data_IF_545344560329
#
_entry.id   IF_545344560329
#
_cell.length_a   1.000
_cell.length_b   1.000
_cell.length_c   1.000
_cell.angle_alpha   90.00
_cell.angle_beta   90.00
_cell.angle_gamma   90.00
#
_symmetry.space_group_name_H-M   'P 1'
#
loop_
_entity.id
_entity.type
_entity.pdbx_description
1 polymer ?
#
# COMPACT_ATOMS: atom_id res chain seq x y z
N UNK A 1 50.76 -79.65 40.46
CA UNK A 1 49.85 -78.50 40.92
C UNK A 1 50.09 -77.83 39.75
N UNK A 2 49.37 -77.51 39.10
CA UNK A 2 49.50 -76.55 37.58
C UNK A 2 48.83 -75.16 38.55
N UNK A 3 48.88 -74.02 38.34
CA UNK A 3 48.28 -73.11 38.60
C UNK A 3 47.00 -72.31 37.60
N UNK A 4 45.93 -72.33 37.95
CA UNK A 4 44.87 -72.03 37.55
C UNK A 4 45.13 -70.12 37.28
N UNK A 5 45.32 -70.05 35.75
CA UNK A 5 45.31 -68.38 35.46
C UNK A 5 43.49 -67.89 35.42
N UNK A 6 43.50 -67.11 36.24
CA UNK A 6 42.55 -66.31 36.37
C UNK A 6 41.84 -65.10 35.14
N UNK A 7 40.81 -65.60 34.28
CA UNK A 7 40.52 -65.00 33.38
C UNK A 7 39.83 -63.29 34.20
N UNK A 8 40.51 -62.09 33.61
CA UNK A 8 39.94 -61.22 34.27
C UNK A 8 39.00 -60.66 32.93
N UNK A 9 37.81 -60.70 33.10
CA UNK A 9 36.49 -60.27 32.33
C UNK A 9 36.73 -58.84 32.22
N UNK A 10 36.96 -58.22 31.04
CA UNK A 10 37.06 -57.11 31.09
C UNK A 10 35.41 -56.33 31.07
N UNK A 11 35.12 -55.54 32.23
CA UNK A 11 34.43 -54.83 32.25
C UNK A 11 33.52 -53.78 31.49
N UNK A 12 35.23 -53.62 30.51
CA UNK A 12 34.89 -51.85 30.21
C UNK A 12 34.21 -51.99 28.62
N UNK A 13 34.39 -53.58 28.35
CA UNK A 13 33.82 -53.15 26.52
C UNK A 13 32.36 -52.93 26.15
N UNK A 14 31.57 -53.25 27.03
CA UNK A 14 30.17 -53.00 26.52
C UNK A 14 29.80 -50.86 26.93
N UNK A 15 30.83 -50.79 27.94
CA UNK A 15 30.40 -49.00 28.23
C UNK A 15 30.94 -48.09 27.25
N UNK A 16 32.52 -49.19 26.74
CA UNK A 16 32.87 -47.98 25.58
C UNK A 16 32.02 -48.22 24.14
N UNK A 17 31.45 -49.48 24.00
CA UNK A 17 30.63 -49.67 22.77
C UNK A 17 29.27 -48.31 23.21
N UNK A 18 28.64 -48.41 24.23
CA UNK A 18 28.02 -47.42 24.87
C UNK A 18 27.98 -45.80 24.53
N UNK A 19 29.07 -45.54 24.49
CA UNK A 19 29.75 -44.45 24.64
C UNK A 19 30.13 -43.56 22.92
N UNK A 20 30.75 -44.79 22.71
CA UNK A 20 30.87 -44.74 20.73
C UNK A 20 29.58 -44.72 20.42
N UNK A 21 28.64 -45.23 20.47
CA UNK A 21 27.05 -45.26 19.89
C UNK A 21 26.61 -44.02 19.88
N UNK A 22 26.71 -43.44 21.46
CA UNK A 22 26.17 -42.11 21.87
C UNK A 22 27.05 -40.63 21.06
N UNK A 23 28.03 -41.10 21.05
CA UNK A 23 29.30 -39.64 20.21
C UNK A 23 28.75 -39.83 19.04
N UNK A 24 28.78 -41.18 17.99
CA UNK A 24 28.36 -41.20 16.72
C UNK A 24 27.05 -40.32 16.54
N UNK A 25 25.92 -41.16 17.54
CA UNK A 25 24.24 -40.24 17.45
C UNK A 25 24.53 -38.85 17.35
N UNK A 26 25.00 -38.06 18.71
CA UNK A 26 25.74 -36.79 18.91
C UNK A 26 26.04 -36.21 17.40
N UNK A 27 27.42 -37.39 16.87
CA UNK A 27 27.77 -36.67 15.83
C UNK A 27 26.65 -36.06 14.51
N UNK A 28 25.55 -37.15 14.23
CA UNK A 28 25.02 -37.12 13.85
C UNK A 28 23.90 -36.64 13.55
N UNK A 29 23.58 -35.95 14.56
CA UNK A 29 22.53 -35.31 15.39
C UNK A 29 22.93 -33.89 15.09
N UNK A 30 24.39 -33.30 15.09
CA UNK A 30 24.93 -32.09 15.09
C UNK A 30 24.93 -32.25 13.49
N UNK A 31 25.14 -33.42 12.41
CA UNK A 31 25.67 -33.20 11.21
C UNK A 31 23.69 -32.70 10.39
N UNK A 32 23.05 -33.81 11.09
CA UNK A 32 21.45 -33.32 10.43
C UNK A 32 21.21 -32.07 10.76
N UNK A 33 21.45 -31.65 12.43
CA UNK A 33 21.32 -30.05 12.78
C UNK A 33 21.71 -28.94 11.49
N UNK A 34 23.20 -29.15 11.04
CA UNK A 34 23.09 -28.27 10.03
C UNK A 34 22.87 -28.37 8.75
N UNK A 35 22.16 -27.73 8.17
CA UNK A 35 21.50 -27.71 6.52
C UNK A 35 22.82 -28.06 6.03
N UNK A 36 22.65 -28.37 4.45
CA UNK A 36 23.57 -28.54 3.53
C UNK A 36 23.36 -28.09 2.22
N UNK A 37 24.24 -27.79 1.77
CA UNK A 37 24.70 -26.74 0.41
C UNK A 37 24.98 -25.93 0.87
N UNK A 38 25.55 -25.08 -0.45
CA UNK A 38 25.78 -23.25 -0.54
C UNK A 38 25.17 -22.63 -1.35
N UNK A 39 24.94 -21.33 -1.08
CA UNK A 39 23.95 -20.27 -1.72
C UNK A 39 22.96 -20.29 -1.21
N UNK A 40 22.17 -19.38 -2.04
CA UNK A 40 20.77 -18.98 -2.08
C UNK A 40 19.54 -19.67 -2.36
N UNK A 41 18.77 -20.43 -1.59
CA UNK A 41 17.19 -21.07 -2.32
C UNK A 41 16.05 -20.47 -1.88
N UNK A 42 15.28 -20.61 -2.65
CA UNK A 42 14.18 -19.98 -2.90
C UNK A 42 12.77 -21.02 -2.36
N UNK A 43 12.32 -21.05 -1.38
CA UNK A 43 11.44 -22.33 -0.86
C UNK A 43 9.79 -21.11 -0.38
N UNK A 44 8.94 -21.92 -1.57
CA UNK A 44 7.72 -21.76 -1.07
C UNK A 44 6.84 -22.36 -0.04
N UNK A 45 5.92 -22.37 0.87
CA UNK A 45 5.00 -22.33 1.59
C UNK A 45 3.89 -21.99 1.68
N UNK A 46 3.23 -23.22 0.59
CA UNK A 46 1.84 -22.16 0.20
C UNK A 46 0.77 -21.80 1.76
N UNK A 47 -0.04 -21.23 1.79
CA UNK A 47 -1.45 -20.83 2.66
C UNK A 47 -2.06 -22.06 3.27
N UNK A 48 -2.38 -22.46 4.34
CA UNK A 48 -2.67 -23.74 4.66
C UNK A 48 -1.61 -24.75 4.99
N UNK A 49 -0.21 -24.65 4.77
CA UNK A 49 0.65 -25.80 4.96
C UNK A 49 0.76 -26.34 6.44
N UNK A 50 0.67 -27.37 6.25
CA UNK A 50 0.90 -28.07 7.89
C UNK A 50 2.56 -27.87 8.02
N UNK A 51 2.79 -28.34 8.97
CA UNK A 51 4.66 -28.66 9.04
C UNK A 51 4.98 -29.53 8.24
N UNK A 52 4.17 -30.52 7.94
CA UNK A 52 4.53 -31.51 7.25
C UNK A 52 5.17 -31.01 5.89
N UNK A 53 4.35 -30.00 5.18
CA UNK A 53 3.97 -29.79 3.93
C UNK A 53 5.74 -29.01 4.33
N UNK A 54 5.55 -27.86 5.24
CA UNK A 54 6.70 -27.03 4.92
C UNK A 54 7.93 -28.08 5.05
N UNK A 55 8.35 -28.63 6.12
CA UNK A 55 9.06 -29.87 6.14
C UNK A 55 9.51 -30.67 4.73
N UNK A 56 8.58 -31.09 4.11
CA UNK A 56 9.04 -31.37 3.10
C UNK A 56 9.29 -30.80 1.59
N UNK A 57 8.75 -29.39 1.44
CA UNK A 57 9.40 -28.75 0.60
C UNK A 57 10.71 -27.74 0.76
N UNK A 58 11.00 -28.23 2.63
CA UNK A 58 12.88 -27.66 2.86
C UNK A 58 13.66 -28.65 2.30
N UNK A 59 13.39 -29.98 2.16
CA UNK A 59 14.09 -31.35 2.25
C UNK A 59 14.51 -30.99 0.48
N UNK A 60 13.16 -30.78 -0.30
CA UNK A 60 13.18 -30.94 -1.48
C UNK A 60 13.88 -29.72 -2.04
N UNK A 61 14.08 -28.79 -1.49
CA UNK A 61 15.07 -27.18 -1.84
C UNK A 61 16.46 -27.29 -1.00
N UNK A 62 16.39 -28.59 -0.53
CA UNK A 62 18.12 -29.18 0.14
C UNK A 62 18.24 -27.77 1.21
N UNK A 63 17.43 -27.52 2.22
CA UNK A 63 17.45 -26.13 2.99
C UNK A 63 18.07 -27.02 4.26
N UNK A 64 17.24 -28.04 4.06
CA UNK A 64 17.07 -29.42 5.32
C UNK A 64 17.64 -30.92 4.65
N UNK A 65 18.26 -31.19 5.67
CA UNK A 65 18.45 -33.17 5.15
C UNK A 65 17.76 -34.06 5.21
N UNK A 66 16.78 -33.82 6.43
CA UNK A 66 15.31 -34.98 6.70
C UNK A 66 14.38 -34.31 7.15
N UNK A 67 12.97 -34.35 6.65
CA UNK A 67 11.82 -33.32 6.64
C UNK A 67 11.31 -34.52 7.99
N UNK A 68 11.60 -35.54 8.25
CA UNK A 68 11.01 -36.02 9.35
C UNK A 68 11.54 -36.00 10.64
N UNK A 69 12.93 -35.81 10.74
CA UNK A 69 13.63 -35.44 11.99
C UNK A 69 13.34 -33.79 12.32
N UNK A 70 13.25 -32.64 10.95
CA UNK A 70 13.24 -31.65 11.36
C UNK A 70 11.67 -31.39 11.50
N UNK A 71 10.64 -32.13 11.65
CA UNK A 71 9.38 -32.48 11.78
C UNK A 71 8.93 -32.71 13.88
N UNK A 72 10.30 -33.52 13.79
CA UNK A 72 10.52 -34.03 15.16
C UNK A 72 10.75 -33.15 16.48
N UNK A 73 11.99 -32.35 15.69
CA UNK A 73 12.53 -31.22 16.09
C UNK A 73 11.39 -30.03 16.32
N UNK A 74 10.60 -29.32 15.44
CA UNK A 74 9.99 -28.50 15.33
C UNK A 74 8.74 -29.00 16.51
N UNK A 75 8.40 -30.20 16.85
CA UNK A 75 7.28 -30.72 17.77
C UNK A 75 7.97 -30.43 19.53
N UNK A 76 9.22 -30.90 19.45
CA UNK A 76 9.80 -30.64 20.73
C UNK A 76 10.13 -29.16 21.21
N UNK A 77 10.29 -28.43 20.14
CA UNK A 77 10.22 -26.64 20.15
C UNK A 77 8.87 -26.05 20.43
N UNK A 78 7.55 -26.99 20.18
CA UNK A 78 6.37 -26.41 19.79
C UNK A 78 6.09 -25.54 18.61
N UNK A 79 6.81 -25.82 17.70
CA UNK A 79 6.56 -24.70 16.49
C UNK A 79 5.36 -25.73 15.81
N UNK A 80 4.91 -26.29 16.07
CA UNK A 80 4.02 -27.02 14.62
C UNK A 80 2.84 -26.12 14.58
N UNK A 81 2.68 -25.07 15.63
CA UNK A 81 1.17 -24.27 15.08
C UNK A 81 1.44 -22.95 14.26
N UNK A 82 2.43 -22.36 14.49
CA UNK A 82 3.11 -21.37 13.77
C UNK A 82 3.34 -20.78 12.69
N UNK A 83 3.34 -22.00 11.75
CA UNK A 83 3.93 -21.99 10.51
C UNK A 83 3.25 -20.81 9.52
N UNK A 84 3.89 -19.35 9.21
CA UNK A 84 3.49 -18.74 8.34
C UNK A 84 3.90 -19.39 6.98
N UNK A 85 2.77 -19.25 5.54
CA UNK A 85 3.23 -19.25 4.53
C UNK A 85 3.92 -17.59 4.16
N UNK A 86 4.46 -18.27 2.86
CA UNK A 86 5.32 -17.32 1.88
C UNK A 86 6.02 -17.47 1.13
N UNK A 87 7.00 -17.35 0.62
CA UNK A 87 8.03 -17.45 0.33
C UNK A 87 9.49 -17.09 1.23
N UNK A 88 10.20 -18.15 1.04
CA UNK A 88 11.36 -18.08 1.95
C UNK A 88 12.61 -17.75 1.22
N UNK A 89 13.35 -17.08 1.67
CA UNK A 89 15.00 -17.11 1.07
C UNK A 89 15.78 -17.57 1.83
N UNK A 90 16.37 -19.04 1.95
CA UNK A 90 17.26 -19.59 3.08
C UNK A 90 18.97 -19.24 2.33
N UNK A 91 19.41 -18.86 2.94
CA UNK A 91 20.79 -18.74 2.71
C UNK A 91 21.78 -20.58 3.62
N UNK A 92 22.23 -20.94 2.58
CA UNK A 92 22.47 -22.51 3.19
C UNK A 92 24.39 -22.07 3.58
N UNK A 93 24.83 -22.60 4.09
CA UNK A 93 23.92 -23.81 5.21
C UNK A 93 23.11 -22.88 6.67
N UNK A 94 22.59 -23.32 6.49
CA UNK A 94 21.45 -22.85 7.99
C UNK A 94 20.76 -24.02 8.90
N UNK A 95 21.06 -23.38 9.73
CA UNK A 95 20.51 -24.16 11.09
C UNK A 95 18.99 -24.45 11.47
N UNK A 96 18.52 -25.85 11.54
CA UNK A 96 17.07 -25.89 11.53
C UNK A 96 16.78 -24.94 12.50
N UNK A 97 17.20 -24.64 13.72
CA UNK A 97 16.72 -23.17 14.90
C UNK A 97 16.18 -22.20 14.46
N UNK A 98 17.35 -21.67 12.58
CA UNK A 98 16.95 -20.12 12.51
C UNK A 98 15.77 -20.83 11.33
N UNK A 99 15.42 -21.80 10.75
CA UNK A 99 14.67 -22.28 9.32
C UNK A 99 13.65 -22.34 10.35
N UNK A 100 12.90 -22.88 11.83
CA UNK A 100 11.83 -22.74 12.40
C UNK A 100 11.33 -21.23 12.77
N UNK A 101 12.54 -20.65 13.31
CA UNK A 101 12.30 -19.24 13.88
C UNK A 101 11.75 -17.96 12.26
N UNK A 102 12.20 -18.53 11.58
CA UNK A 102 11.94 -17.93 9.87
C UNK A 102 10.58 -18.04 9.51
N UNK A 103 10.16 -19.34 9.94
CA UNK A 103 8.97 -19.76 9.58
C UNK A 103 8.37 -19.35 10.41
N UNK A 104 8.32 -19.22 11.53
CA UNK A 104 7.14 -19.22 12.78
C UNK A 104 6.95 -17.29 12.79
N UNK A 105 8.05 -16.50 12.63
CA UNK A 105 8.11 -15.14 12.30
C UNK A 105 7.97 -14.71 11.33
N UNK A 106 7.37 -15.82 9.98
CA UNK A 106 6.96 -15.17 8.84
C UNK A 106 8.12 -14.43 8.02
N UNK A 107 9.20 -14.28 8.11
CA UNK A 107 10.55 -13.63 7.64
C UNK A 107 10.64 -14.03 6.43
N UNK A 108 9.50 -14.65 5.01
CA UNK A 108 9.26 -14.39 3.70
C UNK A 108 9.94 -13.09 3.10
N UNK A 109 10.06 -13.33 2.04
CA UNK A 109 10.47 -12.43 0.65
C UNK A 109 9.19 -11.25 1.23
N UNK A 110 9.34 -10.14 0.98
CA UNK A 110 7.95 -9.22 1.07
C UNK A 110 8.08 -8.10 0.30
N UNK A 111 7.54 -7.49 -0.55
CA UNK A 111 7.41 -6.61 -1.38
C UNK A 111 6.72 -5.43 -0.48
N UNK A 112 7.30 -4.59 -0.72
CA UNK A 112 6.61 -3.12 -0.18
C UNK A 112 6.26 -2.19 -0.86
N UNK A 113 5.28 -1.37 -0.80
CA UNK A 113 4.69 -0.53 -2.07
C UNK A 113 3.98 0.47 -0.59
N UNK A 114 4.17 1.88 -0.71
CA UNK A 114 3.52 3.09 -0.21
C UNK A 114 2.52 4.22 -1.05
N UNK A 115 1.59 3.64 -1.00
CA UNK A 115 0.42 4.34 -1.58
C UNK A 115 0.30 5.40 -1.34
N UNK A 116 0.52 6.91 -1.67
CA UNK A 116 0.22 8.27 -1.18
C UNK A 116 -0.96 8.73 -1.34
N UNK A 117 -1.59 9.47 -0.81
CA UNK A 117 -3.02 10.48 -1.08
C UNK A 117 -2.97 10.79 -2.08
N UNK A 118 -3.81 11.02 -3.15
CA UNK A 118 -4.24 11.80 -3.76
C UNK A 118 -4.10 11.20 -5.63
N UNK A 119 -3.46 10.08 -5.22
CA UNK A 119 -3.34 8.91 -6.33
C UNK A 119 -4.57 8.27 -6.50
N UNK A 120 -4.45 8.18 -8.32
CA UNK A 120 -5.27 7.67 -9.14
C UNK A 120 -5.03 6.23 -9.35
N UNK A 121 -6.19 5.36 -9.56
CA UNK A 121 -5.67 4.19 -10.55
C UNK A 121 -4.67 4.12 -11.95
N UNK A 122 -4.56 5.34 -12.24
CA UNK A 122 -3.45 5.03 -13.42
C UNK A 122 -2.35 5.81 -13.28
N UNK A 123 -2.20 6.21 -11.69
CA UNK A 123 -1.06 5.85 -10.76
C UNK A 123 -0.39 4.88 -10.07
N UNK A 124 -1.71 4.39 -9.42
CA UNK A 124 -1.40 3.09 -8.63
C UNK A 124 -1.15 1.54 -9.51
N UNK A 125 -1.92 1.44 -10.46
CA UNK A 125 -2.14 0.07 -11.21
C UNK A 125 -0.74 -0.06 -11.65
N UNK A 126 0.29 0.85 -12.39
CA UNK A 126 1.68 0.34 -12.31
C UNK A 126 2.56 0.05 -12.02
N UNK A 127 2.34 0.79 -10.48
CA UNK A 127 3.21 0.59 -9.50
C UNK A 127 2.90 -0.57 -8.80
N UNK A 128 1.78 -0.67 -8.61
CA UNK A 128 1.35 -2.26 -7.83
C UNK A 128 1.81 -3.38 -8.67
N UNK A 129 1.49 -3.43 -9.96
CA UNK A 129 2.11 -4.32 -10.78
C UNK A 129 3.65 -4.44 -11.07
N UNK A 130 4.45 -3.69 -11.11
CA UNK A 130 6.13 -3.41 -10.80
C UNK A 130 6.03 -3.78 -9.23
N UNK A 131 5.54 -3.89 -8.57
CA UNK A 131 5.94 -4.36 -6.94
C UNK A 131 5.60 -5.89 -7.06
N UNK A 132 4.51 -6.33 -7.47
CA UNK A 132 3.76 -8.24 -7.61
C UNK A 132 4.54 -8.34 -8.48
N UNK A 133 5.57 -7.95 -9.45
CA UNK A 133 5.92 -7.99 -10.91
C UNK A 133 5.15 -8.98 -11.73
N UNK A 134 3.89 -8.59 -11.52
CA UNK A 134 2.58 -8.98 -12.12
C UNK A 134 2.72 -8.28 -13.94
N UNK A 135 1.67 -8.28 -14.80
CA UNK A 135 1.32 -7.66 -16.04
C UNK A 135 0.68 -6.75 -15.87
N UNK A 136 0.69 -5.62 -16.11
CA UNK A 136 0.07 -4.41 -16.02
C UNK A 136 -1.97 -4.47 -15.94
N UNK A 137 -1.83 -5.45 -17.01
CA UNK A 137 -3.71 -5.19 -17.36
C UNK A 137 -4.09 -6.69 -16.20
N UNK A 138 -3.58 -7.33 -15.67
CA UNK A 138 -3.85 -8.20 -14.24
C UNK A 138 -4.33 -7.60 -13.26
N UNK A 139 -3.51 -6.40 -13.26
CA UNK A 139 -3.76 -5.02 -11.68
C UNK A 139 -4.79 -4.54 -12.55
N UNK A 140 -5.50 -4.14 -13.80
CA UNK A 140 -6.46 -3.63 -14.15
C UNK A 140 -7.86 -4.63 -14.50
N UNK A 141 -7.17 -5.60 -14.40
CA UNK A 141 -9.03 -6.20 -13.95
C UNK A 141 -9.32 -6.52 -12.84
N UNK A 142 -8.17 -6.50 -11.96
CA UNK A 142 -8.60 -6.83 -9.86
C UNK A 142 -9.14 -5.31 -9.84
N UNK A 143 -8.84 -4.68 -10.08
CA UNK A 143 -9.68 -3.13 -9.99
C UNK A 143 -10.50 -2.60 -10.29
N UNK A 144 -11.06 -3.85 -11.28
CA UNK A 144 -12.62 -4.15 -11.78
C UNK A 144 -13.35 -5.65 -11.00
N UNK A 145 -12.65 -5.76 -9.87
CA UNK A 145 -13.54 -7.26 -9.38
C UNK A 145 -15.07 -6.93 -8.82
N UNK A 146 -15.63 -7.30 -9.78
CA UNK A 146 -17.19 -7.06 -9.52
C UNK A 146 -17.86 -7.51 -8.21
N UNK A 147 -17.00 -8.82 -8.00
CA UNK A 147 -17.44 -8.97 -6.06
C UNK A 147 -17.53 -7.61 -5.42
N UNK A 148 -16.33 -7.06 -5.40
CA UNK A 148 -15.79 -6.01 -4.45
C UNK A 148 -16.61 -4.67 -4.71
N UNK A 149 -16.97 -4.55 -6.00
CA UNK A 149 -18.00 -3.37 -6.79
C UNK A 149 -19.03 -3.42 -5.87
N UNK A 150 -19.76 -4.91 -5.83
CA UNK A 150 -21.00 -4.89 -5.24
C UNK A 150 -21.22 -5.20 -4.23
N UNK A 151 -19.85 -5.58 -3.16
CA UNK A 151 -19.92 -5.76 -1.84
C UNK A 151 -19.86 -4.15 -0.93
N UNK A 152 -19.38 -3.10 -1.69
CA UNK A 152 -19.06 -1.83 -1.43
C UNK A 152 -20.18 -0.80 -1.72
N UNK A 153 -21.11 -0.87 -2.80
CA UNK A 153 -21.83 -0.19 -3.56
C UNK A 153 -21.68 0.56 -4.34
N UNK A 154 -20.78 0.15 -5.01
CA UNK A 154 -19.90 1.67 -5.61
C UNK A 154 -20.58 1.21 -7.40
N UNK A 155 -20.73 1.79 -7.98
CA UNK A 155 -22.01 2.69 -8.89
C UNK A 155 -21.16 2.76 -10.34
N UNK A 156 -19.58 2.49 -10.19
CA UNK A 156 -18.94 2.67 -11.26
C UNK A 156 -18.12 1.64 -11.51
N UNK A 157 -17.26 0.99 -12.93
CA UNK A 157 -16.32 0.13 -13.27
C UNK A 157 -15.37 -0.60 -12.74
N UNK A 158 -14.93 0.35 -11.58
CA UNK A 158 -13.46 -0.02 -10.86
C UNK A 158 -13.36 0.60 -9.41
N UNK A 159 -12.44 0.17 -8.92
CA UNK A 159 -12.62 0.74 -7.63
C UNK A 159 -11.43 1.97 -7.39
N UNK A 160 -11.66 2.86 -7.95
CA UNK A 160 -11.10 4.40 -8.24
C UNK A 160 -11.66 4.76 -7.24
N UNK A 161 -10.50 5.31 -6.15
CA UNK A 161 -10.81 6.12 -5.01
C UNK A 161 -10.90 4.91 -3.43
N UNK A 162 -11.25 4.11 -3.98
CA UNK A 162 -11.34 2.54 -3.01
C UNK A 162 -9.99 2.29 -2.08
N UNK A 163 -8.73 2.22 -3.15
CA UNK A 163 -7.53 1.44 -2.62
C UNK A 163 -6.61 3.06 -2.03
N UNK A 164 -6.76 2.38 -0.21
CA UNK A 164 -6.77 3.14 0.57
C UNK A 164 -5.17 3.51 0.43
N UNK A 165 -4.96 4.85 0.73
CA UNK A 165 -3.38 5.41 0.69
C UNK A 165 -3.00 5.07 2.36
N UNK A 166 -1.86 4.10 2.02
CA UNK A 166 -0.94 3.42 2.89
C UNK A 166 0.40 2.82 2.58
N UNK A 167 1.14 2.62 3.16
CA UNK A 167 1.99 1.61 2.66
C UNK A 167 1.82 0.21 3.14
N UNK A 168 1.66 -0.57 2.09
CA UNK A 168 1.23 -2.21 1.93
C UNK A 168 2.58 -2.88 2.30
N UNK A 169 2.23 -3.91 2.85
CA UNK A 169 3.66 -5.25 2.47
C UNK A 169 2.69 -6.80 2.00
N UNK A 170 3.41 -6.85 0.78
CA UNK A 170 2.60 -8.17 0.27
C UNK A 170 3.73 -9.27 0.23
N UNK A 171 3.26 -10.59 0.54
CA UNK A 171 4.24 -11.37 0.92
C UNK A 171 4.52 -11.50 -0.67
N UNK A 172 5.59 -12.24 -1.12
CA UNK A 172 5.70 -13.09 -2.66
C UNK A 172 5.09 -13.72 -3.03
N UNK A 173 4.79 -13.57 -4.15
CA UNK A 173 3.53 -14.39 -5.10
C UNK A 173 2.12 -13.93 -4.74
N UNK A 174 2.26 -12.58 -4.52
CA UNK A 174 0.58 -11.84 -3.75
C UNK A 174 -0.10 -11.93 -4.84
N UNK A 175 -0.75 -12.01 -5.16
CA UNK A 175 -1.57 -12.01 -6.67
C UNK A 175 -2.13 -10.83 -7.16
N UNK A 176 -2.62 -10.24 -8.13
CA UNK A 176 -3.01 -8.84 -7.75
C UNK A 176 -4.79 -8.46 -7.31
N UNK A 177 -5.03 -9.80 -7.37
CA UNK A 177 -6.45 -9.41 -6.76
C UNK A 177 -6.47 -9.74 -5.74
N UNK A 178 -5.64 -10.64 -4.52
CA UNK A 178 -5.21 -10.03 -3.02
C UNK A 178 -4.76 -8.91 -2.87
N UNK A 179 -3.77 -8.26 -3.54
CA UNK A 179 -3.42 -6.62 -3.05
C UNK A 179 -4.73 -6.05 -3.00
N UNK A 180 -5.33 -6.28 -4.30
CA UNK A 180 -6.26 -4.89 -4.09
C UNK A 180 -7.42 -5.28 -3.29
N UNK A 181 -7.47 -6.19 -2.62
CA UNK A 181 -8.65 -7.10 -1.48
C UNK A 181 -7.86 -6.35 -0.23
N UNK A 182 -6.92 -6.15 0.04
CA UNK A 182 -6.09 -5.76 1.45
C UNK A 182 -5.94 -4.37 0.86
N UNK A 183 -6.01 -3.92 -0.33
CA UNK A 183 -6.19 -2.46 -0.13
C UNK A 183 -7.33 -2.27 0.37
N UNK A 184 -8.33 -2.55 -0.28
CA UNK A 184 -10.11 -2.07 -0.05
C UNK A 184 -10.49 -2.61 1.72
N UNK A 185 -10.09 -3.43 2.00
CA UNK A 185 -9.64 -3.95 3.35
C UNK A 185 -9.50 -3.05 4.67
N UNK A 186 -8.50 -2.29 4.41
CA UNK A 186 -7.96 -1.29 4.79
C UNK A 186 -8.74 -0.22 4.43
N UNK A 187 -9.45 0.18 3.55
CA UNK A 187 -10.39 1.44 3.24
C UNK A 187 -11.60 0.98 4.39
N UNK A 188 -12.22 -0.33 4.44
CA UNK A 188 -12.96 -0.70 5.12
C UNK A 188 -12.63 -0.55 6.65
N UNK A 189 -11.37 -0.71 7.35
CA UNK A 189 -10.98 -0.49 8.59
C UNK A 189 -10.71 0.88 8.46
N UNK A 190 -11.09 2.08 8.14
CA UNK A 190 -10.69 3.65 8.51
C UNK A 190 -11.86 3.74 8.33
N UNK A 191 -12.95 3.40 7.48
CA UNK A 191 -14.48 3.68 7.49
C UNK A 191 -15.13 3.60 8.79
N UNK A 192 -15.22 4.28 9.69
CA UNK A 192 -16.05 4.52 10.94
C UNK A 192 -17.66 3.99 10.53
N UNK A 193 -18.16 3.17 11.70
CA UNK A 193 -19.56 2.70 11.30
C UNK A 193 -20.46 4.16 11.87
N UNK A 194 -19.86 4.86 12.77
CA UNK A 194 -20.88 6.32 13.00
C UNK A 194 -20.65 7.10 11.52
N UNK A 195 -19.93 7.03 10.71
CA UNK A 195 -20.06 7.79 9.39
C UNK A 195 -20.82 7.47 8.99
N UNK A 196 -21.74 6.53 8.75
CA UNK A 196 -23.03 5.79 8.22
C UNK A 196 -23.90 6.68 8.35
N UNK A 197 -24.34 7.53 9.59
CA UNK A 197 -25.31 7.98 10.31
C UNK A 197 -25.17 9.59 9.43
N UNK A 198 -24.09 9.95 9.27
CA UNK A 198 -23.48 11.10 9.15
C UNK A 198 -24.28 11.01 7.38
N UNK A 199 -24.16 10.31 6.67
CA UNK A 199 -24.76 9.92 5.40
C UNK A 199 -25.85 10.38 5.17
N UNK A 200 -26.88 9.23 6.00
CA UNK A 200 -27.95 9.64 6.33
C UNK A 200 -28.58 11.41 6.26
N UNK A 201 -27.92 11.62 7.48
CA UNK A 201 -28.06 13.35 7.83
C UNK A 201 -27.76 14.20 6.59
N UNK A 202 -27.26 14.01 5.71
CA UNK A 202 -26.69 14.59 4.24
C UNK A 202 -27.12 14.01 3.43
N UNK A 203 -28.35 13.17 3.06
CA UNK A 203 -28.72 12.67 2.04
C UNK A 203 -27.79 12.19 0.75
N UNK A 204 -26.74 11.38 1.44
CA UNK A 204 -25.67 10.77 0.58
C UNK A 204 -25.13 9.39 0.47
N UNK A 205 -24.89 8.89 -0.07
CA UNK A 205 -24.05 7.86 0.01
C UNK A 205 -22.67 7.77 0.00
N UNK A 206 -21.65 6.62 0.72
CA UNK A 206 -20.63 6.46 0.42
C UNK A 206 -20.19 6.98 -0.74
N UNK A 207 -20.32 6.26 -2.07
CA UNK A 207 -19.71 7.07 -2.91
C UNK A 207 -19.37 8.89 -2.98
N UNK A 208 -20.95 9.30 -3.03
CA UNK A 208 -20.88 10.37 -3.03
C UNK A 208 -19.84 11.05 -2.30
N UNK A 209 -19.49 10.75 -0.84
CA UNK A 209 -18.77 11.06 -0.26
C UNK A 209 -17.44 11.03 -0.40
N UNK A 210 -16.60 9.94 -1.08
CA UNK A 210 -15.83 9.37 -1.34
C UNK A 210 -15.61 10.55 -2.64
N UNK A 211 -16.12 10.86 -3.98
CA UNK A 211 -16.45 11.66 -4.92
C UNK A 211 -15.59 12.68 -4.59
N UNK A 212 -16.38 13.26 -3.50
CA UNK A 212 -16.55 15.11 -2.62
C UNK A 212 -15.02 14.77 -2.47
N UNK A 213 -14.11 13.85 -1.13
CA UNK A 213 -13.27 13.90 -0.44
C UNK A 213 -12.07 13.65 -1.35
N UNK A 214 -12.27 12.70 -2.29
CA UNK A 214 -11.79 12.88 -3.83
C UNK A 214 -11.11 14.27 -4.37
N UNK A 215 -11.92 15.06 -4.37
CA UNK A 215 -11.75 16.78 -4.79
C UNK A 215 -11.13 17.47 -4.09
N UNK A 216 -11.83 17.41 -2.87
CA UNK A 216 -11.14 17.91 -1.48
C UNK A 216 -9.47 17.88 -1.56
N UNK A 217 -9.18 16.39 -1.33
CA UNK A 217 -7.72 15.84 -1.79
C UNK A 217 -7.18 16.86 -2.28
N UNK A 218 -7.29 16.61 -3.93
CA UNK A 218 -7.04 17.48 -4.93
C UNK A 218 -6.76 18.81 -4.84
N UNK A 219 -7.78 19.28 -4.09
CA UNK A 219 -7.57 20.97 -4.01
C UNK A 219 -6.91 21.82 -2.96
N UNK A 220 -7.22 20.77 -1.93
CA UNK A 220 -6.50 21.77 -0.62
C UNK A 220 -5.00 21.34 -0.79
N UNK A 221 -4.36 22.20 -0.31
CA UNK A 221 -2.61 22.49 -0.02
C UNK A 221 -2.65 22.66 1.04
N UNK A 222 -3.38 23.14 2.35
CA UNK A 222 -3.43 23.64 3.98
C UNK A 222 -4.05 22.26 4.68
N UNK A 223 -3.62 21.63 5.29
CA UNK A 223 -4.92 20.70 5.59
C UNK A 223 -6.27 21.07 6.64
N UNK A 224 -5.64 22.29 7.16
CA UNK A 224 -6.97 23.52 7.84
C UNK A 224 -8.11 23.48 6.83
N UNK A 225 -7.77 23.57 5.75
CA UNK A 225 -8.60 24.57 4.86
C UNK A 225 -9.64 23.36 4.46
N UNK A 226 -9.45 21.61 4.42
CA UNK A 226 -9.97 20.94 3.45
C UNK A 226 -11.42 20.90 4.36
N UNK A 227 -12.31 21.60 5.53
CA UNK A 227 -13.45 21.30 5.59
C UNK A 227 -14.00 23.04 5.24
N UNK A 228 -13.35 23.65 5.04
CA UNK A 228 -14.07 24.85 4.40
C UNK A 228 -14.43 24.51 2.83
N UNK A 229 -13.37 24.09 2.06
CA UNK A 229 -13.24 23.55 1.10
C UNK A 229 -14.77 22.67 0.63
N UNK A 230 -14.85 21.64 1.46
CA UNK A 230 -15.48 20.85 1.45
C UNK A 230 -16.91 21.38 1.74
N UNK A 231 -17.44 22.43 2.51
CA UNK A 231 -18.17 22.68 2.40
C UNK A 231 -18.75 23.90 2.10
N UNK A 232 -17.90 24.65 0.69
CA UNK A 232 -18.18 25.43 -0.67
C UNK A 232 -18.65 24.54 -1.19
N UNK A 233 -18.01 23.43 -1.71
CA UNK A 233 -18.55 22.29 -3.13
C UNK A 233 -20.18 21.69 -2.47
N UNK A 234 -20.23 21.71 -1.15
CA UNK A 234 -21.44 21.08 -0.74
C UNK A 234 -22.48 22.57 -0.88
N UNK A 235 -22.01 23.61 -0.65
CA UNK A 235 -23.11 25.02 -0.95
C UNK A 235 -23.51 24.96 -1.88
N UNK A 236 -22.73 24.88 -3.29
CA UNK A 236 -23.09 24.89 -4.30
C UNK A 236 -24.11 23.81 -4.64
N UNK A 237 -23.63 22.58 -4.09
CA UNK A 237 -24.60 21.40 -4.67
C UNK A 237 -25.70 21.98 -4.21
N UNK A 238 -25.87 22.35 -2.86
CA UNK A 238 -27.17 22.65 -2.23
C UNK A 238 -27.48 24.02 -3.12
N UNK A 239 -26.97 24.90 -3.77
CA UNK A 239 -27.41 25.66 -4.81
C UNK A 239 -27.43 25.20 -6.30
N UNK A 240 -27.57 24.24 -6.35
CA UNK A 240 -27.53 23.89 -8.16
C UNK A 240 -26.71 24.50 -8.74
N UNK A 241 -25.56 24.76 -8.36
CA UNK A 241 -24.45 25.63 -8.71
C UNK A 241 -23.55 24.27 -9.34
N UNK A 242 -22.95 24.41 -10.73
CA UNK A 242 -21.55 23.85 -11.09
C UNK A 242 -20.66 23.47 -9.83
N UNK A 243 -19.73 22.36 -9.93
CA UNK A 243 -18.89 22.07 -9.16
C UNK A 243 -17.75 22.98 -9.55
N UNK A 244 -17.29 22.89 -10.74
CA UNK A 244 -16.17 23.81 -11.48
C UNK A 244 -15.03 23.24 -10.91
N UNK A 245 -14.59 22.36 -10.72
CA UNK A 245 -13.22 21.60 -9.89
C UNK A 245 -12.48 21.25 -10.71
N UNK A 246 -11.28 21.75 -11.03
CA UNK A 246 -10.08 21.87 -11.89
C UNK A 246 -9.75 20.20 -12.04
N UNK A 247 -9.70 19.90 -10.74
CA UNK A 247 -9.27 17.98 -11.00
C UNK A 247 -10.15 16.99 -11.44
N UNK A 248 -11.39 17.61 -11.34
CA UNK A 248 -12.20 16.93 -12.46
C UNK A 248 -11.83 16.65 -13.49
N UNK A 249 -11.78 17.65 -14.41
CA UNK A 249 -11.03 17.91 -15.14
C UNK A 249 -9.81 17.39 -16.13
N UNK A 250 -9.26 17.47 -14.94
CA UNK A 250 -7.41 16.32 -14.96
C UNK A 250 -7.79 15.07 -15.19
N UNK A 251 -8.97 14.60 -14.42
CA UNK A 251 -9.19 13.09 -14.24
C UNK A 251 -10.21 12.55 -15.59
N UNK A 252 -10.61 13.84 -16.02
CA UNK A 252 -11.62 13.13 -17.55
C UNK A 252 -10.55 13.46 -18.59
N UNK A 253 -9.23 14.07 -18.72
CA UNK A 253 -8.40 13.84 -19.80
C UNK A 253 -7.68 12.45 -19.56
N UNK A 254 -7.41 11.91 -18.48
CA UNK A 254 -6.84 10.34 -18.33
C UNK A 254 -5.44 10.48 -18.32
N UNK A 255 -4.57 11.58 -18.40
CA UNK A 255 -3.42 11.98 -17.91
C UNK A 255 -3.01 13.05 -17.35
N UNK A 256 -1.67 13.20 -17.14
CA UNK A 256 -0.92 13.97 -16.07
C UNK A 256 -0.73 15.37 -17.45
N UNK A 257 -1.70 16.92 -16.72
CA UNK A 257 -1.41 18.03 -17.30
C UNK A 257 -0.93 18.99 -16.29
N UNK A 258 0.15 19.64 -16.51
CA UNK A 258 0.73 20.52 -15.68
C UNK A 258 -0.72 22.24 -15.61
N UNK A 259 -1.37 22.23 -16.29
CA UNK A 259 -1.93 23.20 -16.10
C UNK A 259 -3.85 23.03 -16.95
N UNK A 260 -4.81 23.05 -16.65
CA UNK A 260 -6.19 22.62 -17.33
C UNK A 260 -6.60 23.69 -18.42
N UNK A 261 -6.89 23.71 -19.41
CA UNK A 261 -7.01 25.02 -20.46
C UNK A 261 -8.02 25.08 -20.65
N UNK A 262 -8.46 26.53 -20.72
CA UNK A 262 -9.74 26.52 -21.55
C UNK A 262 -10.55 25.20 -22.36
N UNK A 263 -9.67 24.93 -23.52
CA UNK A 263 -10.44 24.02 -24.30
C UNK A 263 -10.47 22.81 -23.64
N UNK A 264 -9.85 22.37 -22.11
CA UNK A 264 -10.14 21.04 -21.88
C UNK A 264 -11.24 21.15 -21.02
N UNK A 265 -11.72 22.55 -20.21
CA UNK A 265 -13.15 22.50 -20.35
C UNK A 265 -14.33 21.87 -21.03
N UNK A 266 -13.86 22.19 -22.19
CA UNK A 266 -15.26 21.50 -22.90
C UNK A 266 -15.13 19.47 -23.50
N UNK A 267 -14.28 19.17 -22.38
CA UNK A 267 -14.53 17.55 -22.90
C UNK A 267 -16.04 17.06 -22.61
N UNK A 268 -15.78 16.68 -23.22
CA UNK A 268 -17.36 15.39 -23.13
C UNK A 268 -17.04 14.46 -21.90
N UNK A 269 -17.59 14.42 -20.76
CA UNK A 269 -17.03 13.54 -19.81
C UNK A 269 -17.99 13.33 -18.29
N UNK A 270 -18.79 12.91 -17.98
CA UNK A 270 -19.50 12.55 -17.02
C UNK A 270 -18.80 13.25 -15.65
N UNK A 271 -17.49 13.54 -15.48
CA UNK A 271 -16.52 13.81 -14.88
C UNK A 271 -16.75 15.41 -14.92
N UNK A 272 -16.96 15.93 -15.98
CA UNK A 272 -16.32 17.16 -15.93
C UNK A 272 -17.50 18.20 -15.19
N UNK A 273 -17.22 18.48 -14.29
CA UNK A 273 -17.83 19.56 -13.42
C UNK A 273 -18.01 20.84 -13.72
N UNK A 274 -17.48 21.25 -14.67
CA UNK A 274 -17.76 22.48 -15.46
C UNK A 274 -18.99 22.24 -16.44
N UNK A 275 -19.34 21.14 -17.09
CA UNK A 275 -20.56 20.59 -17.66
C UNK A 275 -21.85 19.93 -16.96
N UNK A 276 -21.39 19.18 -16.17
CA UNK A 276 -22.44 18.51 -15.55
C UNK A 276 -22.60 18.57 -14.17
N UNK A 277 -24.02 19.01 -13.78
CA UNK A 277 -24.33 19.54 -12.01
C UNK A 277 -24.08 17.78 -11.60
N UNK A 278 -24.11 18.08 -10.51
CA UNK A 278 -23.94 17.09 -9.06
C UNK A 278 -22.28 17.04 -9.06
N UNK A 279 -21.97 15.93 -8.05
CA UNK A 279 -21.13 15.33 -8.12
C UNK A 279 -20.65 14.38 -9.15
N UNK A 280 -19.16 14.19 -9.34
CA UNK A 280 -19.10 13.20 -10.42
C UNK A 280 -19.62 11.52 -10.25
N UNK A 281 -19.25 10.83 -10.89
CA UNK A 281 -20.04 9.28 -10.91
C UNK A 281 -19.34 8.86 -9.39
N UNK A 282 -17.43 9.14 -9.65
CA UNK A 282 -17.19 8.38 -8.34
C UNK A 282 -16.25 9.40 -7.70
N UNK A 283 -15.65 8.77 -7.15
CA UNK A 283 -14.15 9.67 -7.13
C UNK A 283 -12.83 9.76 -8.25
N UNK A 284 -11.83 10.61 -8.29
CA UNK A 284 -10.77 11.27 -8.83
C UNK A 284 -9.54 10.69 -8.66
N UNK A 285 -9.56 9.76 -7.13
CA UNK A 285 -8.16 9.68 -7.03
C UNK A 285 -8.66 9.31 -4.99
N UNK A 286 -7.63 8.61 -4.42
CA UNK A 286 -7.68 8.09 -3.31
C UNK A 286 -7.44 9.02 -2.49
N UNK A 287 -8.47 9.49 -1.67
CA UNK A 287 -8.64 10.42 -0.70
C UNK A 287 -7.85 9.66 0.66
N UNK A 288 -7.33 10.69 1.23
CA UNK A 288 -6.74 10.20 2.57
C UNK A 288 -7.68 10.21 3.70
N UNK A 289 -7.89 9.75 4.78
CA UNK A 289 -8.77 10.31 5.75
C UNK A 289 -8.91 11.40 6.24
N UNK A 290 -8.28 12.98 6.22
CA UNK A 290 -8.36 13.46 6.65
C UNK A 290 -9.73 14.24 5.70
N UNK A 291 -9.78 13.97 4.10
CA UNK A 291 -9.99 14.49 3.45
C UNK A 291 -11.32 14.09 3.63
N UNK A 292 -11.57 12.79 3.92
CA UNK A 292 -13.06 11.73 3.89
C UNK A 292 -13.74 12.28 5.09
N UNK A 293 -13.00 12.83 6.39
CA UNK A 293 -13.38 13.16 7.67
C UNK A 293 -13.96 14.94 7.06
N UNK A 294 -13.03 15.89 6.05
CA UNK A 294 -13.56 16.97 5.59
C UNK A 294 -15.16 16.91 5.00
N UNK A 295 -15.26 15.62 3.95
CA UNK A 295 -16.54 15.77 3.26
C UNK A 295 -17.56 15.20 4.24
N UNK A 296 -17.41 14.22 5.32
CA UNK A 296 -18.37 14.04 6.25
C UNK A 296 -18.70 15.06 7.28
N UNK A 297 -18.04 16.13 7.84
CA UNK A 297 -18.10 16.90 8.48
C UNK A 297 -17.66 18.28 8.26
N UNK A 298 -18.29 19.32 7.18
CA UNK A 298 -17.58 20.23 6.46
C UNK A 298 -17.76 21.62 7.77
N UNK A 299 -16.76 22.33 7.60
CA UNK A 299 -17.13 23.61 8.23
C UNK A 299 -18.50 24.33 8.15
N UNK A 300 -18.74 25.08 8.56
CA UNK A 300 -20.27 25.82 8.57
C UNK A 300 -20.13 27.27 8.57
N UNK A 301 -20.09 27.29 7.20
CA UNK A 301 -19.53 28.15 6.21
C UNK A 301 -20.51 28.76 5.36
N UNK A 302 -20.79 30.16 4.71
CA UNK A 302 -21.83 30.58 3.80
C UNK A 302 -20.77 30.58 2.66
N UNK A 303 -19.49 30.18 2.58
CA UNK A 303 -18.72 30.04 1.20
C UNK A 303 -19.36 29.47 0.00
N UNK A 304 -19.22 30.06 -1.13
CA UNK A 304 -19.70 29.42 -2.43
C UNK A 304 -18.10 29.44 -3.55
N UNK A 305 -17.64 30.52 -3.13
CA UNK A 305 -16.19 30.48 -4.31
C UNK A 305 -15.14 30.49 -3.31
N UNK A 306 -13.71 29.86 -3.85
CA UNK A 306 -12.48 30.39 -3.04
C UNK A 306 -11.62 29.98 -4.47
N UNK A 307 -10.35 31.20 -4.10
CA UNK A 307 -9.15 31.08 -4.96
C UNK A 307 -7.76 31.21 -4.44
N UNK A 308 -7.18 30.27 -5.27
CA UNK A 308 -5.39 29.59 -4.38
C UNK A 308 -4.48 30.86 -4.80
N UNK A 309 -4.34 31.53 -3.19
CA UNK A 309 -2.87 32.07 -3.61
C UNK A 309 -1.21 31.34 -3.88
N UNK A 310 -0.26 31.89 -3.85
CA UNK A 310 0.99 31.54 -4.13
C UNK A 310 1.55 30.68 -3.01
N UNK A 311 1.53 31.33 -1.83
CA UNK A 311 1.86 30.37 0.05
C UNK A 311 0.99 29.22 -0.13
N UNK A 312 -0.21 28.62 -0.77
CA UNK A 312 -1.45 28.17 -0.64
C UNK A 312 -2.44 27.55 -0.06
N UNK A 313 -2.51 29.07 0.62
CA UNK A 313 -3.74 29.12 1.50
C UNK A 313 -5.11 29.58 0.21
N UNK A 314 -6.29 29.59 0.77
CA UNK A 314 -7.38 29.84 -0.50
C UNK A 314 -7.96 30.99 0.25
N UNK A 315 -8.24 32.06 -0.13
CA UNK A 315 -9.13 33.04 0.17
C UNK A 315 -10.90 32.90 -0.78
N UNK A 316 -11.48 32.93 0.63
CA UNK A 316 -12.92 32.05 0.69
C UNK A 316 -14.09 33.35 0.40
N UNK A 317 -15.07 33.36 -0.36
CA UNK A 317 -16.23 34.58 -0.65
C UNK A 317 -17.61 33.80 -0.89
N UNK A 318 -18.24 34.85 -0.56
CA UNK A 318 -20.25 34.57 -0.34
C UNK A 318 -20.52 34.33 -2.06
N UNK A 319 -19.92 35.59 -2.72
CA UNK A 319 -20.06 36.04 -3.80
C UNK A 319 -19.50 36.46 -5.03
N UNK A 320 -20.17 36.28 -6.00
CA UNK A 320 -19.47 36.57 -7.32
C UNK A 320 -18.47 37.46 -7.63
N UNK A 321 -19.23 39.16 -7.42
CA UNK A 321 -18.47 40.42 -6.99
C UNK A 321 -17.31 40.17 -6.19
N UNK A 322 -16.78 39.69 -5.06
CA UNK A 322 -16.21 39.80 -3.97
C UNK A 322 -15.13 38.38 -4.35
N UNK A 323 -15.33 37.19 -5.26
CA UNK A 323 -14.39 36.53 -5.65
C UNK A 323 -13.97 36.79 -6.65
N UNK A 324 -14.57 37.85 -7.69
CA UNK A 324 -13.64 38.70 -9.23
C UNK A 324 -12.67 39.36 -8.58
N UNK A 325 -13.25 40.32 -7.38
CA UNK A 325 -11.72 40.86 -6.63
C UNK A 325 -10.66 39.93 -6.30
N UNK A 326 -11.05 38.85 -5.60
CA UNK A 326 -9.57 38.28 -4.84
C UNK A 326 -9.23 37.38 -5.98
N UNK A 327 -9.57 36.96 -7.13
CA UNK A 327 -9.55 36.68 -8.38
C UNK A 327 -7.84 37.57 -9.11
N UNK A 328 -8.11 39.20 -8.82
CA UNK A 328 -7.47 39.40 -9.43
C UNK A 328 -6.36 40.10 -8.19
N UNK A 329 -6.68 39.93 -6.49
CA UNK A 329 -5.36 39.90 -6.01
C UNK A 329 -4.22 38.91 -6.20
N UNK A 330 -4.91 37.07 -6.22
CA UNK A 330 -4.65 36.34 -6.31
C UNK A 330 -3.27 36.33 -7.50
N UNK A 331 -4.26 37.33 -8.32
CA UNK A 331 -3.40 37.08 -9.79
C UNK A 331 -1.90 38.26 -9.54
N UNK A 332 -2.07 38.94 -9.21
CA UNK A 332 -1.09 39.96 -8.71
C UNK A 332 0.11 39.04 -7.99
N UNK A 333 -0.67 38.31 -7.04
CA UNK A 333 0.52 38.09 -5.58
C UNK A 333 1.50 36.64 -6.46
N UNK A 334 0.53 36.15 -7.69
CA UNK A 334 1.33 35.22 -7.81
C UNK A 334 2.36 35.67 -9.42
N UNK A 335 1.97 36.92 -10.25
CA UNK A 335 2.71 37.87 -10.88
C UNK A 335 3.99 38.22 -10.83
N UNK A 336 4.19 38.65 -8.78
CA UNK A 336 4.98 39.43 -8.22
C UNK A 336 6.28 37.82 -8.06
N UNK A 337 5.39 37.19 -7.67
CA UNK A 337 6.42 35.95 -7.38
C UNK A 337 7.09 34.91 -8.36
N UNK A 338 6.50 35.00 -9.65
CA UNK A 338 7.29 34.77 -10.83
C UNK A 338 8.21 35.61 -11.20
N UNK A 339 8.03 37.52 -10.86
CA UNK A 339 8.98 38.50 -10.93
C UNK A 339 10.44 37.98 -10.50
N UNK A 340 9.99 37.57 -8.99
CA UNK A 340 11.23 37.51 -7.97
C UNK A 340 12.02 36.12 -8.29
N UNK A 341 11.43 35.11 -8.57
CA UNK A 341 11.55 33.80 -9.67
C UNK A 341 12.46 34.40 -10.01
N UNK A 342 12.33 34.99 -11.65
CA UNK A 342 12.90 35.54 -12.80
C UNK A 342 14.53 36.51 -12.51
N UNK A 343 14.25 37.41 -11.33
CA UNK A 343 15.83 37.86 -11.22
C UNK A 343 16.50 37.17 -10.30
N UNK A 344 16.18 36.04 -8.79
CA UNK A 344 17.13 35.37 -8.67
C UNK A 344 17.76 33.83 -9.63
N UNK A 345 17.04 33.68 -10.52
CA UNK A 345 17.74 32.99 -11.79
C UNK A 345 18.78 33.76 -12.76
N UNK A 346 18.36 35.40 -13.06
CA UNK A 346 19.05 35.82 -13.40
C UNK A 346 20.52 36.18 -12.85
N UNK A 347 20.61 36.45 -12.15
CA UNK A 347 21.96 36.88 -10.55
C UNK A 347 22.36 35.40 -9.97
N UNK A 348 21.74 34.03 -10.79
CA UNK A 348 22.87 33.47 -10.65
C UNK A 348 24.27 33.21 -11.27
N UNK A 349 25.27 33.57 -10.49
CA UNK A 349 26.89 33.31 -11.69
C UNK A 349 26.94 32.28 -11.99
N UNK A 350 27.70 32.32 -13.22
CA UNK A 350 27.32 31.03 -14.14
C UNK A 350 28.51 30.27 -13.68
N UNK A 351 28.83 29.98 -12.80
CA UNK A 351 30.75 29.29 -12.47
C UNK A 351 30.26 28.78 -11.68
N UNK A 352 29.29 28.14 -11.25
CA UNK A 352 28.53 26.31 -10.00
C UNK A 352 28.13 25.97 -10.87
N UNK A 353 28.86 25.18 -12.60
CA UNK A 353 28.20 23.88 -12.95
C UNK A 353 29.70 23.26 -12.82
N UNK A 354 29.47 22.40 -12.28
CA UNK A 354 31.00 20.72 -11.82
C UNK A 354 31.18 20.61 -13.77
N UNK A 355 32.53 20.87 -13.94
CA UNK A 355 33.28 20.22 -14.79
C UNK A 355 33.35 18.22 -14.94
N UNK A 356 32.24 17.75 -15.95
CA UNK A 356 32.51 16.68 -16.24
C UNK A 356 33.50 16.69 -16.68
N UNK A 357 34.81 15.68 -15.78
CA UNK A 357 35.95 15.17 -16.04
C UNK A 357 35.85 13.90 -17.40
N UNK A 358 36.28 13.89 -18.30
CA UNK A 358 36.48 13.23 -19.00
C UNK A 358 37.11 11.98 -18.80
#
# INVERSE_FOLDING_TARGET
MTPRRRRKTSRGGPLLVVVVMLVIAAAALLWAYRGTGTGEVRVIVPRGATLRVAADSLETHGVIQNATAFRLYALLRRGDRSIRAGTYLFKRPISWGRVLDDLRGGKGIEHSITIPEGWSLNQIVPQLARVLGAPVDSVRVAVRDTALLHALDIPTATLEGYLFPDTYVFPDGTTPRQAVRMMVSRFETVWLPEWDAQLQKRAMNRNDVMALASIVEKEAKLPEERPVIAAVYLNRLRAGMLLQADPTVQYAIGHHVSRVLYKDLAIDSPYNTYRYKGLPPGPIASPGKPSIVAALFPAQVPYLFFVAYPDGHHEFTTNFSAHSVAVKNARRAWDSLAAVRRDTTRGAPANLLPQAKK
#
